data_IF_680367166613
#
_entry.id   IF_680367166613
#
_cell.length_a   1.000
_cell.length_b   1.000
_cell.length_c   1.000
_cell.angle_alpha   90.00
_cell.angle_beta   90.00
_cell.angle_gamma   90.00
#
_symmetry.space_group_name_H-M   'P 1'
#
loop_
_entity.id
_entity.type
_entity.pdbx_description
1 polymer ?
#
# COMPACT_ATOMS: atom_id res chain seq x y z
N UNK A 1 -42.25 29.29 -24.86
CA UNK A 1 -42.00 29.50 -23.13
C UNK A 1 -41.71 28.18 -22.39
N UNK A 2 -40.92 28.05 -21.63
CA UNK A 2 -40.94 28.79 -19.93
C UNK A 2 -41.46 27.48 -19.85
N UNK A 3 -40.97 26.54 -18.72
CA UNK A 3 -39.64 26.39 -18.18
C UNK A 3 -39.70 25.25 -16.97
N UNK A 4 -39.00 24.11 -16.79
CA UNK A 4 -38.88 23.33 -16.04
C UNK A 4 -37.72 23.75 -15.29
N UNK A 5 -38.20 24.34 -14.04
CA UNK A 5 -37.50 24.32 -12.70
C UNK A 5 -36.00 23.79 -12.35
N UNK A 6 -35.11 24.51 -12.56
CA UNK A 6 -33.96 24.23 -11.34
C UNK A 6 -34.15 24.34 -10.16
N UNK A 7 -34.92 23.84 -9.35
CA UNK A 7 -35.69 23.13 -8.32
C UNK A 7 -34.77 21.43 -7.92
N UNK A 8 -35.30 20.12 -8.94
CA UNK A 8 -34.57 18.82 -8.77
C UNK A 8 -33.43 18.58 -9.01
N UNK A 9 -32.52 19.36 -9.15
CA UNK A 9 -31.15 19.25 -9.34
C UNK A 9 -30.71 19.53 -7.90
N UNK A 10 -31.04 20.81 -7.50
CA UNK A 10 -30.39 21.16 -5.95
C UNK A 10 -30.89 20.24 -4.64
N UNK A 11 -31.79 19.70 -4.83
CA UNK A 11 -32.19 18.86 -3.84
C UNK A 11 -31.56 17.59 -3.67
N UNK A 12 -31.36 16.56 -5.29
CA UNK A 12 -30.06 15.77 -5.25
C UNK A 12 -28.85 16.24 -4.60
N UNK A 13 -28.34 16.91 -5.14
CA UNK A 13 -26.94 17.45 -4.24
C UNK A 13 -26.67 17.67 -2.99
N UNK A 14 -27.86 17.77 -2.04
CA UNK A 14 -28.11 18.26 -0.56
C UNK A 14 -28.19 16.70 0.19
N UNK A 15 -29.13 15.93 -0.41
CA UNK A 15 -29.16 14.31 -0.13
C UNK A 15 -27.82 13.80 -0.13
N UNK A 16 -26.74 14.10 -1.57
CA UNK A 16 -25.13 13.48 -1.55
C UNK A 16 -24.78 13.83 -0.13
N UNK A 17 -25.01 15.38 0.19
CA UNK A 17 -23.70 15.78 0.79
C UNK A 17 -24.06 15.17 2.12
N UNK A 18 -24.92 15.27 2.56
CA UNK A 18 -25.30 14.75 4.05
C UNK A 18 -25.21 13.57 3.95
N UNK A 19 -25.31 12.52 2.80
CA UNK A 19 -24.83 10.73 2.30
C UNK A 19 -23.39 11.16 3.14
N UNK A 20 -22.68 12.14 2.56
CA UNK A 20 -20.95 12.16 2.38
C UNK A 20 -20.49 12.52 4.07
N UNK A 21 -21.08 13.71 4.83
CA UNK A 21 -21.01 13.80 5.88
C UNK A 21 -21.26 12.71 6.89
N UNK A 22 -22.49 12.10 7.17
CA UNK A 22 -22.27 10.96 7.36
C UNK A 22 -21.64 10.11 7.43
N UNK A 23 -21.29 9.56 6.27
CA UNK A 23 -20.28 8.47 5.90
C UNK A 23 -18.88 9.09 6.92
N UNK A 24 -18.38 10.46 6.38
CA UNK A 24 -17.27 10.77 6.92
C UNK A 24 -17.37 10.96 8.63
N UNK A 25 -18.78 11.07 9.09
CA UNK A 25 -18.67 10.94 11.08
C UNK A 25 -18.74 9.71 11.05
N UNK A 26 -19.21 8.38 10.54
CA UNK A 26 -19.03 7.10 10.97
C UNK A 26 -17.10 6.40 10.41
N UNK A 27 -16.43 6.95 9.92
CA UNK A 27 -15.40 6.55 9.51
C UNK A 27 -14.40 7.30 10.62
N UNK A 28 -15.17 8.42 11.18
CA UNK A 28 -13.87 9.12 12.70
C UNK A 28 -14.59 9.43 13.52
N UNK A 29 -15.24 7.78 14.18
CA UNK A 29 -15.67 7.84 15.49
C UNK A 29 -14.76 7.71 16.51
N UNK A 30 -13.11 7.22 16.32
CA UNK A 30 -11.96 7.36 16.50
C UNK A 30 -11.53 8.83 17.22
N UNK A 31 -11.39 9.28 16.21
CA UNK A 31 -10.93 10.72 16.45
C UNK A 31 -11.22 12.09 16.83
N UNK A 32 -12.45 12.20 17.41
CA UNK A 32 -13.11 13.00 18.31
C UNK A 32 -13.00 12.89 19.77
N UNK A 33 -12.77 11.63 20.35
CA UNK A 33 -12.70 11.33 21.77
C UNK A 33 -11.35 11.71 22.37
N UNK A 34 -10.31 12.32 21.78
CA UNK A 34 -8.91 12.92 21.90
C UNK A 34 -9.10 14.19 22.14
N UNK A 35 -10.15 15.15 21.14
CA UNK A 35 -10.20 16.65 21.71
C UNK A 35 -11.69 16.82 22.19
N UNK A 36 -12.38 15.92 23.07
CA UNK A 36 -13.11 16.55 23.62
C UNK A 36 -12.94 16.59 25.48
N UNK A 37 -11.84 16.43 25.61
CA UNK A 37 -11.73 17.02 26.99
C UNK A 37 -10.82 17.79 27.45
N UNK A 38 -10.36 18.60 26.52
CA UNK A 38 -9.70 20.11 26.68
C UNK A 38 -10.46 21.22 26.19
N UNK A 39 -10.99 22.27 27.04
CA UNK A 39 -11.55 23.37 26.99
C UNK A 39 -10.53 24.31 26.14
N UNK A 40 -11.18 23.94 24.97
CA UNK A 40 -10.86 25.38 23.92
C UNK A 40 -11.96 25.31 22.82
N UNK A 41 -12.80 26.53 22.70
CA UNK A 41 -13.65 26.55 22.27
C UNK A 41 -13.77 26.19 20.75
N UNK A 42 -14.84 26.24 20.02
CA UNK A 42 -15.29 25.67 18.71
C UNK A 42 -16.05 27.23 18.30
N UNK A 43 -15.16 28.13 17.03
CA UNK A 43 -15.66 28.67 16.00
C UNK A 43 -16.08 28.42 14.49
N UNK A 44 -15.09 27.22 14.10
CA UNK A 44 -14.77 27.04 12.59
C UNK A 44 -15.78 26.21 12.18
N UNK A 45 -16.91 25.59 12.64
CA UNK A 45 -18.24 24.97 12.11
C UNK A 45 -19.46 25.68 11.84
N UNK A 46 -19.34 26.76 12.23
CA UNK A 46 -20.39 27.94 12.14
C UNK A 46 -20.09 28.70 10.62
N UNK A 47 -19.45 28.82 10.21
CA UNK A 47 -18.92 29.65 9.19
C UNK A 47 -19.16 29.03 7.75
N UNK A 48 -19.49 27.48 7.26
CA UNK A 48 -19.80 27.01 6.32
C UNK A 48 -21.01 27.10 5.59
N UNK A 49 -22.22 26.97 6.90
CA UNK A 49 -23.62 26.40 6.95
C UNK A 49 -24.09 28.22 6.53
N UNK A 50 -23.04 28.98 6.36
CA UNK A 50 -24.07 30.18 6.30
C UNK A 50 -23.76 30.97 4.79
N UNK A 51 -23.19 29.75 4.46
CA UNK A 51 -22.87 30.37 2.72
C UNK A 51 -23.38 29.50 1.57
N UNK A 52 -24.81 28.76 2.17
CA UNK A 52 -26.08 28.04 1.30
C UNK A 52 -27.27 28.64 1.23
N UNK A 53 -27.52 29.18 3.02
CA UNK A 53 -29.05 29.77 3.02
C UNK A 53 -29.84 28.83 3.40
N UNK A 54 -29.69 28.01 4.40
CA UNK A 54 -30.47 26.83 4.57
C UNK A 54 -30.57 27.06 5.83
N UNK A 55 -31.94 27.56 6.53
CA UNK A 55 -32.25 27.69 8.02
C UNK A 55 -32.32 26.22 8.88
N UNK A 56 -31.27 25.88 9.60
CA UNK A 56 -31.12 24.90 10.52
C UNK A 56 -32.34 24.66 11.28
N UNK A 57 -33.53 25.57 11.30
CA UNK A 57 -34.68 25.43 11.88
C UNK A 57 -35.86 24.71 11.37
N UNK A 58 -35.79 24.18 10.30
CA UNK A 58 -36.76 23.30 9.61
C UNK A 58 -36.58 22.11 9.06
N UNK A 59 -35.35 21.76 9.39
CA UNK A 59 -34.96 20.24 9.25
C UNK A 59 -35.41 18.95 10.35
N UNK A 60 -35.55 19.67 11.38
CA UNK A 60 -35.60 18.91 12.84
C UNK A 60 -37.24 17.92 12.77
N UNK A 61 -38.22 18.97 12.06
CA UNK A 61 -39.47 17.88 12.44
C UNK A 61 -40.24 16.82 11.74
N UNK A 62 -39.02 16.84 10.42
CA UNK A 62 -38.93 15.46 9.55
C UNK A 62 -38.16 14.10 9.68
N UNK A 63 -37.41 14.45 10.90
CA UNK A 63 -36.68 13.32 11.13
C UNK A 63 -37.22 12.90 12.29
N UNK A 64 -37.25 13.28 13.11
CA UNK A 64 -38.41 13.20 14.28
C UNK A 64 -39.39 11.90 13.71
N UNK A 65 -40.12 12.27 12.79
CA UNK A 65 -41.24 11.58 12.51
C UNK A 65 -41.09 10.08 11.91
N UNK A 66 -39.88 10.51 11.33
CA UNK A 66 -39.41 8.66 10.68
C UNK A 66 -39.41 7.66 12.28
N UNK A 67 -38.94 8.30 13.33
CA UNK A 67 -38.33 7.60 14.40
C UNK A 67 -39.31 7.32 15.43
N UNK A 68 -40.40 7.48 15.05
CA UNK A 68 -41.74 7.49 16.53
C UNK A 68 -42.68 6.53 15.92
N UNK A 69 -41.99 5.85 14.79
CA UNK A 69 -43.79 5.02 14.22
C UNK A 69 -43.04 3.63 14.80
N UNK A 70 -44.17 3.17 15.52
CA UNK A 70 -44.17 2.02 16.42
C UNK A 70 -44.27 0.40 14.99
N UNK A 71 -43.92 -0.60 14.92
CA UNK A 71 -43.60 -1.55 14.20
C UNK A 71 -45.36 -2.14 14.09
N UNK A 72 -46.15 -2.31 13.26
CA UNK A 72 -47.29 -2.44 12.83
C UNK A 72 -46.55 -4.63 12.47
N UNK A 73 -47.55 -4.86 13.22
CA UNK A 73 -47.55 -6.75 13.20
C UNK A 73 -48.21 -7.25 12.30
N UNK A 74 -46.94 -7.81 10.96
CA UNK A 74 -47.07 -8.67 10.25
C UNK A 74 -46.50 -9.94 10.15
N UNK A 75 -46.98 -10.95 10.29
CA UNK A 75 -47.10 -12.37 9.93
C UNK A 75 -45.38 -12.87 10.84
N UNK A 76 -45.69 -14.13 11.40
CA UNK A 76 -45.13 -15.19 11.70
C UNK A 76 -44.62 -16.04 10.46
N UNK A 77 -43.61 -15.95 9.88
CA UNK A 77 -42.57 -16.39 8.78
C UNK A 77 -41.25 -17.03 9.60
N UNK A 78 -41.10 -18.77 9.70
CA UNK A 78 -39.41 -19.30 10.23
C UNK A 78 -38.80 -18.29 9.81
N UNK A 79 -37.77 -17.88 10.38
CA UNK A 79 -36.67 -17.23 10.70
C UNK A 79 -35.77 -18.27 10.37
N UNK A 80 -35.49 -19.44 9.53
CA UNK A 80 -34.39 -19.94 9.99
C UNK A 80 -32.82 -18.75 9.14
N UNK A 81 -31.99 -18.85 10.34
CA UNK A 81 -30.92 -18.56 10.83
C UNK A 81 -30.52 -17.51 9.58
N UNK A 82 -30.47 -15.85 9.84
CA UNK A 82 -28.71 -15.45 9.46
C UNK A 82 -27.70 -15.87 9.88
N UNK A 83 -27.47 -17.10 9.20
CA UNK A 83 -25.85 -16.87 9.85
C UNK A 83 -24.95 -15.92 9.45
N UNK A 84 -24.57 -15.32 10.40
CA UNK A 84 -23.59 -14.12 10.27
C UNK A 84 -22.56 -14.40 8.80
N UNK A 85 -22.96 -13.68 7.95
CA UNK A 85 -21.97 -13.63 6.46
C UNK A 85 -20.95 -12.62 7.03
N UNK A 86 -19.70 -13.51 7.66
CA UNK A 86 -18.82 -13.14 7.52
C UNK A 86 -18.50 -12.35 6.04
N UNK A 87 -18.61 -11.08 6.28
CA UNK A 87 -17.48 -10.14 4.86
C UNK A 87 -16.85 -10.90 4.60
N UNK A 88 -16.80 -11.98 3.15
CA UNK A 88 -15.61 -12.71 2.86
C UNK A 88 -14.67 -11.61 1.87
N UNK A 89 -13.65 -11.41 2.38
CA UNK A 89 -12.60 -10.42 2.21
C UNK A 89 -12.07 -11.11 1.12
N UNK A 90 -11.90 -10.40 -0.36
CA UNK A 90 -11.31 -11.35 -1.12
C UNK A 90 -9.84 -11.10 -0.81
N UNK A 91 -9.35 -12.05 -1.22
CA UNK A 91 -7.87 -11.86 -1.34
C UNK A 91 -7.42 -10.74 -2.50
N UNK A 92 -6.08 -10.24 -2.01
CA UNK A 92 -5.43 -9.09 -2.83
C UNK A 92 -3.84 -9.81 -3.13
N UNK A 93 -3.94 -9.59 -4.46
CA UNK A 93 -3.16 -9.67 -5.58
C UNK A 93 -1.48 -8.67 -5.70
N UNK A 94 -0.37 -8.53 -5.25
CA UNK A 94 0.42 -7.76 -5.13
C UNK A 94 1.64 -8.16 -6.22
N UNK A 95 2.17 -7.65 -7.22
CA UNK A 95 3.39 -7.58 -7.77
C UNK A 95 4.29 -7.07 -7.03
N UNK A 96 5.62 -7.49 -6.96
CA UNK A 96 6.51 -6.63 -6.43
C UNK A 96 8.31 -6.84 -7.03
N UNK A 97 8.93 -5.56 -7.42
CA UNK A 97 9.95 -6.00 -8.23
C UNK A 97 11.16 -5.02 -7.20
N UNK A 98 11.99 -5.03 -7.19
CA UNK A 98 13.20 -4.01 -7.09
C UNK A 98 14.19 -3.88 -8.20
N UNK A 99 14.55 -2.90 -8.69
CA UNK A 99 16.01 -2.37 -9.79
C UNK A 99 15.40 -3.09 -11.05
N UNK A 100 14.38 -2.40 -11.36
CA UNK A 100 13.69 -2.48 -12.87
C UNK A 100 14.25 -2.03 -13.92
N UNK A 101 14.66 -0.43 -13.66
CA UNK A 101 15.20 0.50 -14.68
C UNK A 101 15.99 0.65 -15.67
N UNK A 102 16.11 -0.54 -16.01
CA UNK A 102 17.24 -0.23 -17.20
C UNK A 102 16.99 0.08 -18.57
N UNK A 103 15.59 -0.35 -18.47
CA UNK A 103 14.65 -0.30 -19.98
C UNK A 103 15.35 -1.47 -21.07
N UNK A 104 16.35 -2.55 -20.78
CA UNK A 104 16.81 -3.17 -21.17
C UNK A 104 15.60 -4.65 -22.29
N UNK A 105 15.68 -5.32 -22.33
CA UNK A 105 15.37 -6.47 -22.76
C UNK A 105 14.45 -7.61 -20.92
N UNK A 106 15.58 -7.42 -20.31
CA UNK A 106 15.21 -8.50 -18.82
C UNK A 106 14.34 -7.59 -18.42
N UNK A 107 14.12 -6.31 -18.27
CA UNK A 107 12.98 -5.51 -17.81
C UNK A 107 11.76 -5.93 -18.50
N UNK A 108 11.90 -6.28 -20.11
CA UNK A 108 10.64 -6.36 -20.50
C UNK A 108 10.21 -7.46 -19.99
N UNK A 109 11.20 -8.63 -20.16
CA UNK A 109 10.87 -9.93 -19.88
C UNK A 109 10.39 -10.29 -18.59
N UNK A 110 10.94 -9.69 -17.19
CA UNK A 110 10.46 -9.82 -16.11
C UNK A 110 8.66 -9.09 -16.45
N UNK A 111 8.37 -7.91 -16.94
CA UNK A 111 6.93 -7.57 -16.77
C UNK A 111 6.24 -8.49 -17.84
N UNK A 112 6.54 -9.06 -18.62
CA UNK A 112 5.64 -10.30 -19.74
C UNK A 112 5.31 -10.96 -18.66
N UNK A 113 6.53 -11.45 -17.79
CA UNK A 113 5.95 -13.08 -17.10
C UNK A 113 4.87 -12.31 -16.27
N UNK A 114 4.77 -10.76 -15.37
CA UNK A 114 4.21 -10.78 -14.60
C UNK A 114 2.79 -10.55 -15.14
N UNK A 115 2.61 -10.23 -16.35
CA UNK A 115 1.18 -10.26 -17.73
C UNK A 115 1.11 -11.42 -17.76
N UNK A 116 1.80 -12.16 -17.91
CA UNK A 116 1.73 -14.07 -18.47
C UNK A 116 0.49 -14.74 -16.84
N UNK A 117 0.84 -14.39 -15.33
CA UNK A 117 0.12 -14.82 -14.72
C UNK A 117 -1.17 -14.28 -14.74
N UNK A 118 -1.45 -13.19 -15.35
CA UNK A 118 -3.19 -12.88 -15.40
C UNK A 118 -3.86 -13.18 -16.41
N UNK A 119 -4.63 -14.44 -16.49
CA UNK A 119 -5.77 -14.89 -16.83
C UNK A 119 -7.07 -15.01 -16.08
N UNK A 120 -6.60 -14.54 -14.71
CA UNK A 120 -7.71 -15.15 -13.72
C UNK A 120 -7.68 -13.80 -12.47
N UNK A 121 -6.92 -13.13 -12.20
CA UNK A 121 -6.98 -11.77 -11.13
C UNK A 121 -5.75 -10.90 -11.59
N UNK A 122 -6.28 -9.87 -11.89
CA UNK A 122 -5.07 -8.37 -12.01
C UNK A 122 -4.82 -8.34 -10.32
N UNK A 123 -3.26 -7.91 -10.73
CA UNK A 123 -2.99 -6.75 -9.28
C UNK A 123 -3.67 -6.25 -9.14
N UNK A 124 -3.75 -5.97 -7.72
CA UNK A 124 -3.80 -4.61 -6.65
C UNK A 124 -2.97 -3.65 -6.83
N UNK A 125 -1.84 -4.01 -6.80
CA UNK A 125 -0.93 -3.38 -6.72
C UNK A 125 0.73 -3.60 -7.45
N UNK A 126 1.14 -2.89 -7.94
CA UNK A 126 3.17 -3.38 -8.53
C UNK A 126 4.06 -2.28 -7.22
N UNK A 127 4.53 -3.12 -6.40
CA UNK A 127 5.33 -2.76 -5.65
C UNK A 127 6.73 -2.26 -6.31
N UNK A 128 7.50 -0.85 -6.44
CA UNK A 128 8.89 -0.86 -6.87
C UNK A 128 9.68 -1.42 -5.61
N UNK A 129 10.82 -1.57 -5.15
CA UNK A 129 11.47 -1.96 -4.09
C UNK A 129 13.07 -0.49 -4.20
N UNK A 130 12.85 0.25 -5.36
CA UNK A 130 14.04 1.42 -6.05
C UNK A 130 14.44 0.84 -6.68
N UNK A 131 15.65 1.63 -7.04
CA UNK A 131 16.16 2.24 -8.48
C UNK A 131 15.42 2.10 -9.30
N UNK A 132 14.27 2.95 -9.47
CA UNK A 132 12.82 3.06 -10.47
C UNK A 132 13.75 3.29 -11.93
N UNK A 133 14.76 3.99 -11.79
CA UNK A 133 15.14 4.20 -13.61
C UNK A 133 16.72 4.50 -13.14
N UNK A 134 17.63 3.73 -13.88
CA UNK A 134 18.86 3.83 -14.44
C UNK A 134 19.50 4.27 -15.47
N UNK A 135 20.68 5.11 -15.23
CA UNK A 135 22.03 5.00 -14.62
C UNK A 135 21.77 5.95 -13.17
N UNK A 136 20.93 7.10 -13.01
CA UNK A 136 21.02 8.21 -11.84
C UNK A 136 19.51 8.67 -11.50
N UNK A 137 18.70 7.72 -12.30
CA UNK A 137 17.08 8.67 -11.62
C UNK A 137 16.79 9.41 -12.51
N UNK A 138 16.94 9.61 -13.79
CA UNK A 138 16.44 10.62 -15.00
C UNK A 138 15.20 10.88 -15.59
N UNK A 139 14.50 11.24 -14.81
CA UNK A 139 13.16 11.01 -15.24
C UNK A 139 12.55 11.44 -16.65
N UNK A 140 13.27 12.37 -17.36
CA UNK A 140 13.08 12.64 -18.51
C UNK A 140 13.11 10.97 -19.75
N UNK A 141 13.72 9.86 -18.79
CA UNK A 141 13.90 8.26 -19.13
C UNK A 141 12.98 7.36 -18.55
N UNK A 142 12.30 8.06 -17.91
CA UNK A 142 11.15 7.15 -17.04
C UNK A 142 10.19 6.46 -18.11
N UNK A 143 9.62 7.03 -19.12
CA UNK A 143 9.00 6.26 -20.34
C UNK A 143 9.37 5.17 -20.52
N UNK A 144 10.74 5.24 -21.27
CA UNK A 144 11.74 4.26 -21.69
C UNK A 144 11.82 3.19 -20.61
N UNK A 145 12.34 3.43 -19.27
CA UNK A 145 13.07 2.85 -18.39
C UNK A 145 12.16 1.74 -17.63
N UNK A 146 11.02 2.43 -17.45
CA UNK A 146 9.81 1.81 -17.07
C UNK A 146 8.69 2.02 -17.79
N UNK A 147 8.18 2.92 -17.92
CA UNK A 147 6.58 2.34 -18.41
C UNK A 147 6.48 2.16 -19.56
N UNK A 148 7.53 1.88 -20.46
CA UNK A 148 7.33 1.29 -21.61
C UNK A 148 7.39 -0.21 -21.39
N UNK A 149 8.55 -0.70 -20.38
CA UNK A 149 9.05 -2.40 -19.95
C UNK A 149 7.44 -2.81 -19.12
N UNK A 150 6.55 -1.66 -18.10
CA UNK A 150 5.42 -2.44 -17.49
C UNK A 150 4.47 -2.07 -18.13
N UNK A 151 3.94 -1.70 -18.96
CA UNK A 151 2.94 -1.29 -20.12
C UNK A 151 1.71 -2.35 -19.32
N UNK A 152 2.00 -3.38 -19.97
CA UNK A 152 1.30 -4.80 -19.90
C UNK A 152 0.47 -4.84 -18.62
N UNK A 153 1.57 -4.54 -17.24
CA UNK A 153 1.05 -4.88 -15.89
C UNK A 153 0.33 -3.52 -15.71
N UNK A 154 0.68 -2.17 -15.73
CA UNK A 154 0.32 -0.92 -15.93
C UNK A 154 -1.08 -0.16 -16.92
N UNK A 155 -1.75 -1.14 -17.74
CA UNK A 155 -2.37 -0.85 -18.52
C UNK A 155 -4.08 -0.47 -17.57
N UNK A 156 -3.80 -1.65 -16.92
CA UNK A 156 -5.54 -1.54 -15.88
C UNK A 156 -5.10 -0.83 -14.74
N UNK A 157 -5.90 -1.08 -13.58
CA UNK A 157 -6.43 -0.63 -12.23
C UNK A 157 -5.37 -0.62 -11.32
N UNK A 158 -4.13 -1.46 -11.72
CA UNK A 158 -3.07 -1.67 -10.97
C UNK A 158 -2.01 -0.25 -10.07
N UNK A 159 -2.12 -0.30 -9.28
CA UNK A 159 -1.53 1.00 -8.48
C UNK A 159 -0.17 0.95 -8.45
N UNK A 160 0.43 1.77 -9.05
CA UNK A 160 1.79 1.79 -9.05
C UNK A 160 3.03 2.59 -7.79
N UNK A 161 3.47 1.55 -6.96
CA UNK A 161 3.35 2.26 -5.78
C UNK A 161 5.42 2.07 -5.03
N UNK A 162 5.90 2.92 -5.39
CA UNK A 162 7.34 2.80 -5.38
C UNK A 162 8.07 3.15 -4.79
N UNK A 163 9.14 2.35 -4.20
CA UNK A 163 10.01 3.22 -2.95
C UNK A 163 11.09 3.89 -3.54
N UNK A 164 12.36 4.89 -3.16
CA UNK A 164 13.27 5.04 -3.73
C UNK A 164 14.74 4.26 -3.13
N UNK A 165 15.85 4.04 -3.75
CA UNK A 165 16.56 3.55 -4.15
C UNK A 165 17.83 4.69 -4.93
N UNK A 166 19.31 4.19 -4.28
CA UNK A 166 20.18 4.94 -3.72
C UNK A 166 20.52 5.71 -5.46
N UNK A 167 20.11 5.55 -6.25
CA UNK A 167 20.32 5.68 -8.12
C UNK A 167 19.07 6.91 -7.99
N UNK A 168 18.20 6.73 -7.34
CA UNK A 168 17.05 7.80 -7.42
C UNK A 168 17.55 9.19 -6.72
N UNK A 169 18.46 8.85 -5.54
CA UNK A 169 18.24 9.62 -4.67
C UNK A 169 20.07 9.95 -4.91
N UNK A 170 21.13 9.48 -4.91
CA UNK A 170 22.35 10.13 -4.98
C UNK A 170 22.77 11.37 -6.35
N UNK A 171 22.27 11.51 -7.20
CA UNK A 171 22.01 11.99 -7.92
C UNK A 171 21.16 13.19 -8.06
N UNK A 172 20.69 13.68 -7.05
CA UNK A 172 19.55 14.41 -6.76
C UNK A 172 18.21 14.72 -7.35
N UNK A 173 17.74 13.65 -7.71
CA UNK A 173 16.45 13.23 -8.20
C UNK A 173 15.43 12.97 -7.08
N UNK A 174 15.55 12.34 -6.13
CA UNK A 174 14.60 12.32 -5.01
C UNK A 174 13.51 13.19 -4.82
N UNK A 175 13.31 14.45 -5.61
CA UNK A 175 12.01 15.03 -5.05
C UNK A 175 11.20 15.20 -6.72
N UNK A 176 12.44 14.76 -8.04
CA UNK A 176 11.47 14.71 -9.47
C UNK A 176 11.16 13.34 -8.86
N UNK A 177 11.88 12.10 -8.85
CA UNK A 177 10.68 10.81 -8.43
C UNK A 177 9.99 10.94 -7.97
N UNK A 178 9.55 11.48 -6.45
CA UNK A 178 8.35 11.74 -6.17
C UNK A 178 7.57 12.37 -6.41
N UNK A 179 7.74 13.41 -7.46
CA UNK A 179 6.50 14.21 -8.29
C UNK A 179 6.23 13.03 -9.21
N UNK A 180 7.66 12.48 -10.27
CA UNK A 180 6.95 11.86 -11.32
C UNK A 180 6.03 10.97 -10.74
N UNK A 181 6.35 10.08 -9.65
CA UNK A 181 5.52 8.67 -9.19
C UNK A 181 4.32 9.43 -8.86
N UNK A 182 3.89 10.38 -8.06
CA UNK A 182 3.27 11.23 -7.54
C UNK A 182 2.89 10.20 -5.88
N UNK A 183 4.51 10.22 -5.76
CA UNK A 183 4.39 9.54 -4.20
C UNK A 183 4.08 10.52 -3.26
N UNK A 184 3.52 9.94 -2.10
CA UNK A 184 2.44 10.75 -0.98
C UNK A 184 4.13 11.59 -0.17
N UNK A 185 4.97 11.45 -0.11
CA UNK A 185 6.36 11.45 0.23
C UNK A 185 7.39 10.76 -0.33
N UNK A 186 8.50 10.87 0.29
CA UNK A 186 10.27 10.11 0.28
C UNK A 186 9.93 8.78 1.34
N UNK A 187 8.78 8.90 2.28
CA UNK A 187 8.50 7.43 2.89
C UNK A 187 6.94 7.83 3.20
N UNK A 188 5.98 6.60 2.84
CA UNK A 188 4.83 6.67 3.24
C UNK A 188 3.66 5.16 3.28
N UNK A 189 2.44 5.27 3.48
CA UNK A 189 1.87 4.10 3.87
C UNK A 189 0.66 4.34 2.87
N UNK A 190 -0.20 3.21 2.85
CA UNK A 190 -1.05 3.20 1.99
C UNK A 190 -1.71 2.00 2.21
N UNK A 191 -3.10 2.17 1.95
CA UNK A 191 -4.05 0.90 1.86
C UNK A 191 -4.37 -0.05 0.77
N UNK A 192 -3.41 -1.40 0.66
CA UNK A 192 -4.22 -2.25 -0.12
C UNK A 192 -5.16 -3.33 -0.01
N UNK A 193 -6.06 -3.22 -0.50
CA UNK A 193 -7.56 -3.49 -0.14
C UNK A 193 -8.01 -2.96 0.85
N UNK A 194 -8.96 -3.86 2.04
CA UNK A 194 -9.56 -3.94 2.92
C UNK A 194 -8.69 -4.27 4.26
N UNK A 195 -7.50 -4.73 4.26
CA UNK A 195 -7.07 -5.72 5.08
C UNK A 195 -4.97 -5.68 5.30
N UNK A 196 -4.09 -5.02 4.16
CA UNK A 196 -2.99 -4.61 4.00
C UNK A 196 -2.87 -3.50 4.08
N UNK A 197 -1.81 -3.06 5.16
CA UNK A 197 -0.87 -1.68 5.41
C UNK A 197 0.02 -1.99 4.75
N UNK A 198 0.48 -1.23 3.28
CA UNK A 198 1.66 -1.39 2.49
C UNK A 198 2.34 -0.01 3.39
N UNK A 199 4.08 -0.19 4.30
CA UNK A 199 4.85 0.66 4.08
C UNK A 199 5.68 1.01 3.42
N UNK A 200 5.90 1.98 3.08
CA UNK A 200 7.34 2.19 1.89
C UNK A 200 8.22 3.38 2.77
N UNK A 201 9.17 3.00 2.84
CA UNK A 201 10.46 3.40 3.45
C UNK A 201 11.42 4.33 3.02
N UNK A 202 12.22 5.10 3.40
CA UNK A 202 13.31 5.64 2.17
C UNK A 202 14.65 5.13 3.41
N UNK A 203 15.28 4.20 2.85
CA UNK A 203 16.85 3.49 3.38
C UNK A 203 17.72 4.56 3.35
N UNK A 204 17.70 5.42 1.98
CA UNK A 204 19.04 5.75 1.91
C UNK A 204 19.20 7.18 3.23
N UNK A 205 18.10 6.61 4.11
CA UNK A 205 18.08 7.64 5.51
C UNK A 205 17.73 7.39 6.45
N UNK A 206 17.72 5.91 7.20
CA UNK A 206 17.07 5.24 8.13
C UNK A 206 17.51 5.76 9.44
N UNK A 207 18.17 6.87 9.62
CA UNK A 207 18.52 7.66 10.96
C UNK A 207 17.65 8.73 10.87
N UNK A 208 17.04 9.26 9.85
CA UNK A 208 15.87 10.30 9.96
C UNK A 208 15.11 10.54 11.10
N UNK A 209 15.35 11.44 11.92
CA UNK A 209 14.22 11.55 13.08
C UNK A 209 12.78 11.89 12.79
N UNK A 210 11.82 12.38 11.78
CA UNK A 210 10.88 12.34 11.03
C UNK A 210 9.77 11.17 10.60
N UNK A 211 10.86 10.83 9.67
CA UNK A 211 10.72 9.40 9.71
C UNK A 211 10.71 8.35 10.71
N UNK A 212 11.41 8.33 11.53
CA UNK A 212 11.80 7.25 12.47
C UNK A 212 10.02 7.23 13.16
N UNK A 213 9.64 8.39 13.60
CA UNK A 213 8.60 9.05 14.83
C UNK A 213 6.94 8.67 13.61
N UNK A 214 7.63 8.61 12.36
CA UNK A 214 5.87 8.24 11.15
C UNK A 214 5.66 6.57 11.13
N UNK A 215 7.46 6.03 11.03
CA UNK A 215 7.42 4.39 11.44
C UNK A 215 6.85 3.81 12.60
N UNK A 216 6.91 4.42 13.96
CA UNK A 216 6.73 3.95 15.41
C UNK A 216 5.24 4.27 15.25
N UNK A 217 4.66 5.73 15.13
CA UNK A 217 3.16 5.84 15.31
C UNK A 217 2.05 5.40 14.39
N UNK A 218 2.68 4.71 13.23
CA UNK A 218 2.24 3.81 12.17
C UNK A 218 1.85 2.03 13.01
N UNK A 219 3.32 2.25 13.61
CA UNK A 219 3.27 0.50 14.44
C UNK A 219 2.80 0.54 15.40
N UNK A 220 2.56 1.20 15.95
CA UNK A 220 1.85 1.05 17.41
C UNK A 220 -0.08 1.47 17.20
N UNK A 221 -0.20 1.74 16.36
CA UNK A 221 -1.24 2.23 15.97
C UNK A 221 -2.25 0.78 15.89
N UNK A 222 -3.35 0.96 15.77
CA UNK A 222 -4.46 -0.12 15.26
C UNK A 222 -3.96 0.05 13.88
N UNK A 223 -4.25 -1.35 13.60
CA UNK A 223 -3.54 -1.88 12.33
C UNK A 223 -4.11 -3.03 11.86
N UNK A 224 -4.18 -2.94 9.94
CA UNK A 224 -5.43 -4.64 9.70
C UNK A 224 -4.41 -5.47 9.60
N UNK A 225 -4.55 -6.84 9.51
CA UNK A 225 -3.94 -8.14 9.84
C UNK A 225 -2.87 -8.23 9.19
N UNK A 226 -2.64 -7.68 8.23
CA UNK A 226 -1.32 -7.65 7.43
C UNK A 226 -0.69 -5.93 7.66
N UNK A 227 0.93 -5.81 7.52
CA UNK A 227 1.67 -4.72 7.38
C UNK A 227 2.95 -5.54 6.88
N UNK A 228 3.03 -4.90 4.97
CA UNK A 228 4.17 -4.94 4.24
C UNK A 228 5.42 -3.70 4.82
N UNK A 229 6.62 -4.08 4.82
CA UNK A 229 7.30 -2.83 5.10
C UNK A 229 8.12 -3.03 3.38
N UNK A 230 8.57 -2.39 3.00
CA UNK A 230 9.00 -2.19 1.99
C UNK A 230 10.21 -0.76 2.01
N UNK A 231 11.54 -1.20 1.20
CA UNK A 231 12.22 -0.11 1.20
C UNK A 231 13.13 -0.66 0.13
N UNK A 232 14.32 0.36 -0.20
CA UNK A 232 15.68 -0.49 -0.95
C UNK A 232 16.22 -1.39 -0.52
N UNK A 233 17.20 -0.63 0.63
CA UNK A 233 18.54 -1.63 0.89
C UNK A 233 18.03 -2.40 1.48
N UNK A 234 18.43 -3.70 1.53
CA UNK A 234 18.09 -4.70 2.65
C UNK A 234 18.74 -4.77 4.13
N UNK A 235 17.61 -5.00 5.25
CA UNK A 235 18.42 -5.40 6.76
C UNK A 235 19.79 -6.53 6.48
N UNK A 236 19.11 -7.51 6.11
CA UNK A 236 20.10 -8.31 6.00
C UNK A 236 20.27 -9.29 4.78
N UNK A 237 21.39 -8.82 3.90
CA UNK A 237 21.77 -10.00 2.78
C UNK A 237 22.99 -10.61 2.45
N UNK A 238 23.37 -11.51 2.10
CA UNK A 238 24.07 -12.58 1.54
C UNK A 238 24.28 -11.93 0.47
N UNK A 239 23.76 -10.70 -0.65
CA UNK A 239 24.45 -10.82 -1.50
C UNK A 239 25.92 -9.72 -1.86
N UNK A 240 26.11 -9.16 -3.17
CA UNK A 240 27.25 -8.00 -3.38
C UNK A 240 27.14 -7.24 -2.59
N UNK A 241 26.33 -6.49 -1.49
CA UNK A 241 26.25 -5.13 -1.24
C UNK A 241 26.02 -5.89 -0.16
N UNK A 242 25.25 -6.50 0.17
CA UNK A 242 25.44 -7.13 1.84
C UNK A 242 24.41 -6.46 2.90
N UNK A 243 24.66 -6.08 3.90
CA UNK A 243 24.02 -5.95 5.12
C UNK A 243 23.72 -4.38 5.00
N UNK A 244 22.85 -3.56 5.00
CA UNK A 244 22.69 -2.01 5.48
C UNK A 244 22.91 -1.80 6.99
N UNK A 245 23.69 -1.44 7.68
CA UNK A 245 23.32 -1.67 9.00
C UNK A 245 22.79 -0.29 9.70
N UNK A 246 22.56 0.90 8.75
CA UNK A 246 21.56 2.20 9.07
C UNK A 246 20.46 1.06 9.49
N UNK A 247 19.93 0.57 8.10
CA UNK A 247 18.82 -0.03 8.45
C UNK A 247 18.32 -0.96 9.63
N UNK A 248 19.52 -1.80 10.06
CA UNK A 248 19.62 -2.60 10.81
C UNK A 248 19.90 -1.80 12.26
N UNK A 249 20.01 -0.88 12.34
CA UNK A 249 20.75 0.22 13.54
C UNK A 249 18.96 1.01 13.86
N UNK A 250 18.27 1.50 13.09
CA UNK A 250 16.99 2.31 13.12
C UNK A 250 15.74 1.85 12.69
N UNK A 251 16.13 0.73 11.56
CA UNK A 251 14.16 0.33 11.60
C UNK A 251 13.99 -1.05 12.13
N UNK A 252 14.85 -1.94 12.40
CA UNK A 252 14.75 -3.55 12.74
C UNK A 252 14.64 -3.09 14.04
N UNK A 253 14.96 -2.73 15.14
CA UNK A 253 14.48 -2.41 16.13
C UNK A 253 13.00 -2.25 16.35
N UNK A 254 12.31 -1.40 15.62
CA UNK A 254 10.91 -0.81 15.67
C UNK A 254 10.12 -2.33 14.52
N UNK A 255 10.87 -2.50 13.80
CA UNK A 255 9.60 -3.58 13.36
C UNK A 255 9.76 -5.13 14.29
N UNK A 256 11.11 -5.34 14.96
CA UNK A 256 10.53 -6.20 16.11
C UNK A 256 9.68 -5.73 17.17
N UNK A 257 9.64 -4.82 17.80
CA UNK A 257 9.43 -4.57 18.87
C UNK A 257 7.73 -4.31 18.35
N UNK A 258 7.09 -3.80 17.29
CA UNK A 258 5.76 -4.12 16.84
C UNK A 258 5.49 -5.47 15.90
N UNK A 259 6.26 -6.30 15.64
CA UNK A 259 5.83 -7.48 15.66
C UNK A 259 5.35 -7.38 13.66
N UNK A 260 6.46 -6.54 12.69
CA UNK A 260 6.20 -6.74 11.34
C UNK A 260 6.59 -8.48 11.00
N UNK A 261 5.73 -9.06 9.97
CA UNK A 261 6.01 -10.41 9.39
C UNK A 261 6.71 -10.70 8.25
N UNK A 262 6.71 -9.36 7.48
CA UNK A 262 7.27 -9.06 6.06
C UNK A 262 8.08 -7.63 5.75
N UNK A 263 9.41 -7.95 5.34
CA UNK A 263 10.01 -6.69 5.27
C UNK A 263 10.85 -7.23 3.60
N UNK A 264 10.52 -6.45 2.82
CA UNK A 264 10.90 -6.64 1.01
C UNK A 264 11.95 -5.60 1.05
N UNK A 265 13.30 -5.63 0.14
CA UNK A 265 14.19 -5.18 -0.15
C UNK A 265 14.51 -5.48 -1.56
N UNK A 266 15.08 -4.61 -2.39
CA UNK A 266 15.88 -5.16 -3.21
C UNK A 266 17.17 -4.03 -3.62
N UNK A 267 18.09 -3.62 -3.95
CA UNK A 267 19.57 -3.22 -3.97
C UNK A 267 20.54 -4.31 -4.30
N UNK A 268 20.40 -5.28 -3.74
CA UNK A 268 21.13 -6.82 -3.94
C UNK A 268 20.58 -7.63 -5.38
N UNK A 269 21.27 -6.98 -6.46
CA UNK A 269 20.71 -7.55 -7.96
C UNK A 269 20.16 -9.28 -7.63
N UNK A 270 19.78 -9.86 -6.99
CA UNK A 270 19.79 -11.71 -6.76
C UNK A 270 18.18 -11.34 -6.07
N UNK A 271 18.17 -12.80 -5.99
CA UNK A 271 16.70 -13.36 -5.00
C UNK A 271 17.86 -14.16 -3.85
N UNK A 272 16.99 -13.02 -2.18
CA UNK A 272 17.34 -14.14 -1.35
C UNK A 272 15.78 -13.72 -0.33
N UNK A 273 15.94 -15.44 0.45
CA UNK A 273 14.45 -14.86 1.43
C UNK A 273 15.23 -15.60 2.53
N UNK A 274 15.30 -14.90 4.02
CA UNK A 274 16.02 -15.37 5.10
C UNK A 274 15.15 -16.31 5.86
N UNK A 275 15.71 -17.22 6.71
CA UNK A 275 15.11 -18.08 7.91
C UNK A 275 14.28 -16.60 8.69
N UNK A 276 12.66 -16.86 9.57
CA UNK A 276 12.80 -15.97 10.45
C UNK A 276 13.61 -15.46 11.10
N UNK A 277 13.87 -14.55 11.34
CA UNK A 277 14.68 -13.66 12.64
C UNK A 277 13.81 -12.70 13.36
N UNK A 278 13.97 -13.11 14.53
CA UNK A 278 13.17 -12.62 15.48
C UNK A 278 11.49 -12.48 15.05
N UNK A 279 11.05 -13.35 14.18
CA UNK A 279 9.99 -13.77 13.77
C UNK A 279 9.13 -13.05 12.42
N UNK A 280 10.37 -12.46 11.85
CA UNK A 280 10.24 -11.40 10.63
C UNK A 280 10.84 -12.14 9.45
N UNK A 281 10.30 -12.26 8.49
CA UNK A 281 10.60 -12.38 7.46
C UNK A 281 11.46 -11.55 6.42
N UNK A 282 12.91 -11.48 5.80
CA UNK A 282 13.12 -10.51 4.87
C UNK A 282 13.28 -11.19 3.73
N UNK A 283 12.81 -10.76 2.47
CA UNK A 283 13.10 -10.65 1.22
C UNK A 283 13.80 -10.02 0.60
N UNK A 284 14.91 -10.59 -0.16
CA UNK A 284 15.66 -9.80 -1.38
C UNK A 284 14.70 -9.65 -2.58
N UNK A 285 14.44 -8.95 -3.47
CA UNK A 285 13.74 -9.00 -4.57
C UNK A 285 14.27 -8.07 -5.98
N UNK A 286 15.57 -7.77 -6.14
CA UNK A 286 15.93 -7.06 -6.94
C UNK A 286 16.91 -7.43 -8.02
N UNK A 287 16.66 -8.74 -8.51
CA UNK A 287 16.89 -9.52 -9.77
C UNK A 287 15.73 -8.74 -11.07
N UNK A 288 14.79 -7.96 -10.67
CA UNK A 288 14.20 -7.63 -12.19
C UNK A 288 14.62 -6.99 -13.43
N UNK A 289 15.81 -6.56 -13.44
CA UNK A 289 16.22 -6.24 -14.85
C UNK A 289 18.32 -6.44 -14.64
N UNK A 290 18.42 -6.40 -13.27
CA UNK A 290 19.98 -6.60 -13.74
C UNK A 290 20.20 -8.06 -12.62
N UNK A 291 21.50 -8.34 -12.89
CA UNK A 291 21.71 -9.74 -11.66
C UNK A 291 23.40 -9.67 -11.52
N UNK A 292 23.72 -9.95 -10.13
CA UNK A 292 24.83 -10.59 -9.33
C UNK A 292 24.79 -11.88 -9.41
N UNK A 293 25.81 -12.36 -8.83
CA UNK A 293 26.03 -13.22 -8.08
C UNK A 293 25.33 -13.65 -6.35
N UNK A 294 24.94 -14.49 -6.51
CA UNK A 294 23.96 -14.54 -5.32
C UNK A 294 24.99 -15.07 -3.84
N UNK A 295 24.78 -14.74 -2.79
CA UNK A 295 25.66 -15.54 -1.78
C UNK A 295 24.66 -16.33 -1.07
N UNK A 296 25.14 -16.66 0.07
CA UNK A 296 24.67 -16.91 1.39
C UNK A 296 25.60 -17.00 2.75
N UNK A 297 24.75 -16.70 3.54
CA UNK A 297 24.60 -16.20 5.38
C UNK A 297 24.39 -17.14 5.96
N UNK A 298 24.28 -17.40 6.97
CA UNK A 298 23.59 -18.59 7.98
C UNK A 298 21.86 -18.18 8.38
N UNK A 299 21.63 -16.48 7.87
CA UNK A 299 20.48 -16.52 8.04
C UNK A 299 20.03 -16.69 6.41
N UNK A 300 19.95 -17.21 5.58
CA UNK A 300 19.74 -17.55 4.14
C UNK A 300 19.11 -18.78 4.36
N UNK A 301 17.51 -18.57 4.14
CA UNK A 301 17.02 -19.75 3.51
C UNK A 301 17.14 -20.13 2.03
N UNK A 302 16.59 -19.22 1.18
CA UNK A 302 16.80 -19.39 -0.01
C UNK A 302 16.96 -18.23 -0.73
N UNK A 303 18.61 -18.88 -2.04
CA UNK A 303 19.01 -17.55 -2.28
C UNK A 303 19.31 -18.00 -3.57
N UNK A 304 19.08 -17.36 -4.96
CA UNK A 304 19.15 -17.37 -6.48
C UNK A 304 19.88 -16.27 -7.18
N UNK A 305 20.71 -16.58 -7.95
CA UNK A 305 21.32 -15.50 -9.02
C UNK A 305 20.27 -16.04 -10.65
N UNK A 306 19.09 -15.52 -10.51
CA UNK A 306 18.23 -15.61 -11.60
C UNK A 306 17.05 -14.39 -11.19
N UNK A 307 16.53 -13.64 -12.65
CA UNK A 307 15.71 -12.65 -12.99
C UNK A 307 14.58 -12.98 -12.50
N UNK A 308 14.33 -12.38 -11.53
CA UNK A 308 12.49 -12.57 -10.92
C UNK A 308 12.03 -10.96 -10.09
N UNK A 309 11.42 -11.57 -9.70
CA UNK A 309 10.38 -10.87 -8.57
C UNK A 309 9.19 -11.24 -8.13
N UNK A 310 8.67 -11.19 -7.02
CA UNK A 310 7.41 -11.71 -6.32
C UNK A 310 6.18 -11.59 -6.49
N UNK A 311 5.34 -12.39 -6.17
CA UNK A 311 4.28 -12.57 -6.36
C UNK A 311 3.62 -12.67 -4.82
N UNK A 312 2.66 -11.68 -4.61
CA UNK A 312 2.38 -12.05 -2.78
C UNK A 312 0.11 -12.27 -3.78
N UNK A 313 0.06 -13.06 -2.75
CA UNK A 313 -1.78 -13.39 -2.31
C UNK A 313 -1.81 -13.51 -0.82
N UNK A 314 -2.43 -11.89 -0.83
CA UNK A 314 -2.90 -11.82 0.92
C UNK A 314 -4.26 -11.84 1.16
N UNK A 315 -4.52 -13.48 2.08
CA UNK A 315 -5.52 -13.70 2.24
C UNK A 315 -5.71 -12.73 3.87
N UNK A 316 -7.16 -12.59 4.28
CA UNK A 316 -7.48 -12.62 5.97
C UNK A 316 -6.36 -13.09 6.30
N UNK A 317 -5.88 -14.44 6.81
CA UNK A 317 -5.77 -15.44 7.42
C UNK A 317 -3.94 -15.83 6.99
N UNK A 318 -3.61 -15.14 5.80
CA UNK A 318 -2.18 -15.89 5.38
C UNK A 318 -1.27 -14.77 4.31
N UNK A 319 -0.37 -15.02 3.72
CA UNK A 319 0.35 -14.29 3.03
C UNK A 319 0.60 -15.80 2.33
N UNK A 320 0.39 -15.69 1.34
CA UNK A 320 0.97 -16.73 -0.13
C UNK A 320 2.35 -15.61 -0.85
N UNK A 321 3.51 -16.57 -0.82
CA UNK A 321 4.36 -15.96 -1.73
C UNK A 321 4.98 -16.80 -2.64
N UNK A 322 5.28 -16.39 -3.66
CA UNK A 322 6.14 -16.90 -5.15
C UNK A 322 7.32 -15.85 -5.40
N UNK A 323 8.22 -16.50 -5.58
CA UNK A 323 9.41 -15.43 -6.30
C UNK A 323 9.68 -16.49 -7.73
N UNK A 324 8.73 -15.65 -9.16
CA UNK A 324 9.39 -16.63 -10.27
C UNK A 324 9.85 -15.43 -11.00
N UNK A 325 11.16 -16.43 -11.64
CA UNK A 325 11.56 -16.23 -12.65
C UNK A 325 11.22 -15.80 -13.97
N UNK A 326 12.05 -15.34 -15.10
CA UNK A 326 12.08 -15.43 -16.80
C UNK A 326 11.57 -16.52 -17.20
N UNK A 327 11.54 -17.87 -17.17
CA UNK A 327 10.73 -18.78 -17.14
C UNK A 327 9.37 -18.87 -17.27
N UNK A 328 8.93 -18.04 -15.45
CA UNK A 328 7.07 -18.43 -15.35
C UNK A 328 7.92 -19.57 -14.12
N UNK A 329 9.00 -19.54 -13.94
CA UNK A 329 8.87 -20.98 -12.48
C UNK A 329 8.67 -20.44 -11.56
N UNK A 330 8.24 -20.86 -10.75
CA UNK A 330 8.35 -20.67 -9.04
C UNK A 330 9.52 -20.97 -8.57
N UNK A 331 10.68 -20.58 -8.19
CA UNK A 331 11.90 -20.60 -7.96
C UNK A 331 11.98 -20.63 -6.20
N UNK A 332 11.39 -20.05 -5.25
CA UNK A 332 10.71 -20.00 -3.85
C UNK A 332 9.43 -19.82 -3.80
N UNK A 333 8.94 -20.48 -2.31
CA UNK A 333 7.57 -20.19 -2.14
C UNK A 333 7.16 -20.80 -1.02
N UNK A 334 6.62 -19.53 -0.09
CA UNK A 334 6.49 -19.69 0.91
C UNK A 334 4.78 -18.70 1.43
N UNK A 335 4.83 -19.46 3.28
CA UNK A 335 2.86 -18.82 3.66
C UNK A 335 3.31 -18.21 4.80
N UNK A 336 3.11 -16.92 5.25
CA UNK A 336 3.52 -16.56 6.76
C UNK A 336 1.39 -16.35 7.00
N UNK A 337 1.46 -16.71 8.53
CA UNK A 337 0.08 -16.97 9.21
C UNK A 337 0.30 -16.31 10.81
#
# INVERSE_FOLDING_TARGET
>A
MAGKSKRSVVTAVAAGAVLLVAVMAWTNRNYIDSYLTNDIGAPEVTAEARQVGIDAGELMPELEREFDAEPEAEAEGELKGESERELEVSPVRIAVAGDVGTGEAEAYRTAEVMDSLDQQYEFAALLLLGDNIYPEGEIDQLQEKLLDPFAPVLDGDTRLLPVLGNHDVDYGYREAQIEAFSMPGAWYSEMIGENTLFIGLDSNQADNPEQLVFLEDLLKGERPAWTIVTMHHPAFSAGHHGDEPSVQKYFVPLFEKYGVTLVLAGHDHDYQRSVPINGITYVVSGAAAYLRPAGRNEFTEVSWSTYSFVDLVVYPDRIEAQAIDHEGRAIDSFDLR
#
